data_IF_739307759345
#
_entry.id   IF_739307759345
#
_cell.length_a   1.000
_cell.length_b   1.000
_cell.length_c   1.000
_cell.angle_alpha   90.00
_cell.angle_beta   90.00
_cell.angle_gamma   90.00
#
_symmetry.space_group_name_H-M   'P 1'
#
loop_
_entity.id
_entity.type
_entity.pdbx_description
1 polymer ?
2 polymer ?
3 non-polymer ?
4 water ?
#
# COMPACT_ATOMS: atom_id res chain seq x y z
N UNK A 26 -14.26 16.50 -3.04
CA UNK A 26 -15.28 16.30 -2.01
C UNK A 26 -15.65 17.62 -1.33
N UNK A 27 -16.64 17.58 -0.46
CA UNK A 27 -17.06 18.77 0.25
C UNK A 27 -15.99 19.26 1.20
N UNK A 28 -16.16 20.48 1.70
CA UNK A 28 -15.21 21.07 2.64
C UNK A 28 -15.19 20.32 3.96
N UNK A 29 -14.01 20.24 4.56
CA UNK A 29 -13.85 19.54 5.83
C UNK A 29 -14.01 20.48 7.02
N UNK A 30 -15.01 20.20 7.85
CA UNK A 30 -15.27 21.00 9.03
C UNK A 30 -15.06 20.13 10.26
N UNK A 31 -14.90 20.78 11.41
CA UNK A 31 -14.68 20.08 12.68
C UNK A 31 -15.69 18.95 12.85
N UNK A 32 -16.95 19.21 12.56
CA UNK A 32 -18.01 18.22 12.69
C UNK A 32 -17.63 16.92 11.96
N UNK A 33 -17.29 17.05 10.69
CA UNK A 33 -16.91 15.88 9.89
C UNK A 33 -15.78 15.09 10.51
N UNK A 34 -14.77 15.80 11.00
CA UNK A 34 -13.63 15.15 11.63
C UNK A 34 -14.10 14.38 12.85
N UNK A 35 -15.11 14.92 13.55
CA UNK A 35 -15.66 14.27 14.73
C UNK A 35 -16.34 12.98 14.32
N UNK A 36 -17.13 13.04 13.25
CA UNK A 36 -17.84 11.87 12.76
C UNK A 36 -16.86 10.76 12.41
N UNK A 37 -15.76 11.11 11.74
CA UNK A 37 -14.77 10.11 11.37
C UNK A 37 -14.18 9.45 12.62
N UNK A 38 -13.83 10.28 13.61
CA UNK A 38 -13.27 9.74 14.84
C UNK A 38 -14.23 8.74 15.49
N UNK A 39 -15.52 9.05 15.49
CA UNK A 39 -16.51 8.16 16.08
C UNK A 39 -16.58 6.86 15.29
N UNK A 40 -16.53 6.96 13.97
CA UNK A 40 -16.58 5.77 13.14
C UNK A 40 -15.33 4.93 13.35
N UNK A 41 -14.19 5.60 13.54
CA UNK A 41 -12.95 4.87 13.78
C UNK A 41 -13.06 4.16 15.12
N UNK A 42 -13.58 4.84 16.13
CA UNK A 42 -13.73 4.23 17.46
C UNK A 42 -14.53 2.93 17.37
N UNK A 43 -15.58 2.95 16.56
CA UNK A 43 -16.40 1.75 16.41
C UNK A 43 -15.61 0.64 15.72
N UNK A 44 -14.82 0.97 14.70
CA UNK A 44 -14.04 -0.05 14.02
C UNK A 44 -13.07 -0.67 15.03
N UNK A 45 -12.48 0.17 15.86
CA UNK A 45 -11.54 -0.32 16.86
C UNK A 45 -12.25 -1.29 17.79
N UNK A 46 -13.45 -0.93 18.25
CA UNK A 46 -14.20 -1.79 19.17
C UNK A 46 -14.48 -3.15 18.53
N UNK A 47 -14.95 -3.13 17.29
CA UNK A 47 -15.25 -4.36 16.58
C UNK A 47 -14.01 -5.25 16.44
N UNK A 48 -12.87 -4.63 16.15
CA UNK A 48 -11.62 -5.36 15.97
C UNK A 48 -10.94 -5.83 17.26
N UNK A 49 -11.55 -5.55 18.40
CA UNK A 49 -11.00 -5.99 19.68
C UNK A 49 -11.64 -7.32 20.07
N UNK A 50 -12.60 -7.76 19.26
CA UNK A 50 -13.29 -9.01 19.49
C UNK A 50 -12.28 -10.16 19.55
N UNK A 51 -12.24 -10.90 20.66
CA UNK A 51 -11.32 -12.02 20.84
C UNK A 51 -11.42 -13.09 19.76
N UNK A 52 -12.59 -13.22 19.15
CA UNK A 52 -12.80 -14.22 18.10
C UNK A 52 -11.97 -13.96 16.86
N UNK A 53 -11.58 -12.70 16.65
CA UNK A 53 -10.77 -12.34 15.49
C UNK A 53 -9.37 -12.90 15.60
N UNK A 54 -8.82 -12.85 16.82
CA UNK A 54 -7.46 -13.32 17.06
C UNK A 54 -6.48 -12.53 16.20
N UNK A 55 -6.69 -11.21 16.10
CA UNK A 55 -5.81 -10.34 15.30
C UNK A 55 -4.42 -10.31 15.90
N UNK A 56 -3.41 -10.54 15.05
CA UNK A 56 -2.04 -10.52 15.54
C UNK A 56 -1.57 -9.08 15.57
N UNK A 57 -0.80 -8.73 16.60
CA UNK A 57 -0.27 -7.39 16.73
C UNK A 57 0.97 -7.26 15.87
N UNK A 58 0.75 -7.22 14.56
CA UNK A 58 1.83 -7.10 13.59
C UNK A 58 1.37 -6.18 12.46
N UNK A 59 2.29 -5.37 11.93
CA UNK A 59 1.96 -4.44 10.84
C UNK A 59 1.44 -5.21 9.62
N UNK A 60 0.30 -4.79 9.06
CA UNK A 60 -0.53 -3.67 9.49
C UNK A 60 -1.49 -4.09 10.59
N UNK A 61 -1.51 -3.33 11.69
CA UNK A 61 -2.37 -3.64 12.83
C UNK A 61 -3.40 -2.53 13.00
N UNK A 62 -4.63 -2.82 12.59
CA UNK A 62 -5.70 -1.84 12.65
C UNK A 62 -5.87 -1.21 14.04
N UNK A 63 -5.58 -1.96 15.10
CA UNK A 63 -5.70 -1.46 16.47
C UNK A 63 -4.69 -0.36 16.80
N UNK A 64 -3.65 -0.24 15.96
CA UNK A 64 -2.63 0.80 16.14
C UNK A 64 -2.92 1.91 15.15
N UNK A 65 -3.14 1.51 13.90
CA UNK A 65 -3.38 2.41 12.78
C UNK A 65 -4.49 3.46 12.95
N UNK A 66 -5.65 3.05 13.43
CA UNK A 66 -6.74 4.00 13.60
C UNK A 66 -6.42 5.02 14.69
N UNK A 67 -5.96 4.56 15.87
CA UNK A 67 -5.65 5.52 16.93
C UNK A 67 -4.53 6.44 16.46
N UNK A 68 -3.54 5.89 15.75
CA UNK A 68 -2.43 6.70 15.25
C UNK A 68 -2.93 7.72 14.22
N UNK A 69 -3.96 7.35 13.46
CA UNK A 69 -4.50 8.25 12.46
C UNK A 69 -5.22 9.39 13.18
N UNK A 70 -5.93 9.05 14.25
CA UNK A 70 -6.65 10.03 15.06
C UNK A 70 -5.62 11.03 15.59
N UNK A 71 -4.55 10.51 16.17
CA UNK A 71 -3.49 11.33 16.73
C UNK A 71 -2.89 12.30 15.70
N UNK A 72 -2.66 11.82 14.49
CA UNK A 72 -2.09 12.72 13.49
C UNK A 72 -3.11 13.75 13.01
N UNK A 73 -4.39 13.37 12.99
CA UNK A 73 -5.42 14.31 12.58
C UNK A 73 -5.54 15.38 13.67
N UNK A 74 -5.29 14.99 14.92
CA UNK A 74 -5.33 15.93 16.04
C UNK A 74 -4.21 16.94 15.84
N UNK A 75 -3.04 16.43 15.50
CA UNK A 75 -1.88 17.28 15.27
C UNK A 75 -2.15 18.29 14.16
N UNK A 76 -2.73 17.82 13.06
CA UNK A 76 -3.05 18.69 11.94
C UNK A 76 -4.00 19.81 12.39
N UNK A 77 -5.13 19.42 12.97
CA UNK A 77 -6.10 20.42 13.46
C UNK A 77 -5.37 21.36 14.40
N UNK A 78 -4.55 20.77 15.26
CA UNK A 78 -3.78 21.50 16.24
C UNK A 78 -2.99 22.65 15.62
N UNK A 79 -2.31 22.38 14.52
CA UNK A 79 -1.50 23.40 13.88
C UNK A 79 -2.26 24.30 12.92
N UNK A 80 -3.57 24.09 12.82
CA UNK A 80 -4.40 24.92 11.96
C UNK A 80 -5.43 25.67 12.80
N UNK A 81 -5.09 25.87 14.07
CA UNK A 81 -5.94 26.59 15.00
C UNK A 81 -6.26 27.94 14.38
N UNK A 82 -7.54 28.28 14.30
CA UNK A 82 -7.92 29.54 13.71
C UNK A 82 -7.98 29.43 12.19
N UNK A 83 -6.83 29.24 11.55
CA UNK A 83 -6.77 29.13 10.09
C UNK A 83 -7.37 27.81 9.61
N UNK A 84 -8.51 27.44 10.19
CA UNK A 84 -9.20 26.21 9.84
C UNK A 84 -9.83 26.26 8.45
N UNK A 85 -10.26 27.45 8.04
CA UNK A 85 -10.89 27.59 6.74
C UNK A 85 -9.93 27.11 5.65
N UNK A 86 -8.65 27.47 5.80
CA UNK A 86 -7.64 27.07 4.84
C UNK A 86 -7.55 25.55 4.75
N UNK A 87 -7.47 24.90 5.90
CA UNK A 87 -7.38 23.44 5.94
C UNK A 87 -8.58 22.80 5.26
N UNK A 88 -9.77 23.31 5.57
CA UNK A 88 -11.00 22.78 5.00
C UNK A 88 -11.10 22.85 3.49
N UNK A 89 -10.41 23.80 2.88
CA UNK A 89 -10.45 23.96 1.42
C UNK A 89 -9.37 23.16 0.69
N UNK A 90 -8.37 22.68 1.42
CA UNK A 90 -7.30 21.93 0.77
C UNK A 90 -7.86 20.69 0.06
N UNK A 91 -7.59 20.57 -1.23
CA UNK A 91 -8.10 19.46 -2.03
C UNK A 91 -7.68 18.08 -1.52
N UNK A 92 -6.39 17.89 -1.26
CA UNK A 92 -5.90 16.61 -0.76
C UNK A 92 -6.64 16.22 0.51
N UNK A 93 -6.70 17.14 1.47
CA UNK A 93 -7.36 16.86 2.74
C UNK A 93 -8.83 16.50 2.58
N UNK A 94 -9.51 17.15 1.64
CA UNK A 94 -10.91 16.83 1.43
C UNK A 94 -11.02 15.42 0.87
N UNK A 95 -10.16 15.08 -0.08
CA UNK A 95 -10.20 13.73 -0.64
C UNK A 95 -9.84 12.71 0.44
N UNK A 96 -8.81 13.01 1.24
CA UNK A 96 -8.40 12.10 2.30
C UNK A 96 -9.49 11.83 3.33
N UNK A 97 -10.11 12.89 3.85
CA UNK A 97 -11.16 12.73 4.85
C UNK A 97 -12.38 12.00 4.27
N UNK A 98 -12.70 12.26 3.01
CA UNK A 98 -13.82 11.58 2.38
C UNK A 98 -13.54 10.09 2.29
N UNK A 99 -12.30 9.75 1.94
CA UNK A 99 -11.91 8.35 1.81
C UNK A 99 -11.85 7.68 3.18
N UNK A 100 -11.34 8.40 4.18
CA UNK A 100 -11.27 7.84 5.53
C UNK A 100 -12.66 7.47 6.01
N UNK A 101 -13.60 8.40 5.86
CA UNK A 101 -14.98 8.15 6.27
C UNK A 101 -15.56 6.97 5.50
N UNK A 102 -15.27 6.93 4.20
CA UNK A 102 -15.77 5.88 3.32
C UNK A 102 -15.20 4.50 3.70
N UNK A 103 -13.90 4.44 3.98
CA UNK A 103 -13.27 3.18 4.32
C UNK A 103 -13.70 2.68 5.69
N UNK A 104 -13.84 3.59 6.66
CA UNK A 104 -14.27 3.18 7.99
C UNK A 104 -15.68 2.60 7.94
N UNK A 105 -16.57 3.23 7.17
CA UNK A 105 -17.94 2.72 7.05
C UNK A 105 -17.93 1.36 6.35
N UNK A 106 -17.09 1.23 5.33
CA UNK A 106 -17.01 -0.02 4.59
C UNK A 106 -16.60 -1.14 5.54
N UNK A 107 -15.69 -0.84 6.46
CA UNK A 107 -15.22 -1.82 7.43
C UNK A 107 -16.34 -2.22 8.39
N UNK A 108 -17.09 -1.23 8.86
CA UNK A 108 -18.21 -1.50 9.77
C UNK A 108 -19.22 -2.40 9.05
N UNK A 109 -19.51 -2.08 7.79
CA UNK A 109 -20.45 -2.85 7.00
C UNK A 109 -19.96 -4.29 6.84
N UNK A 110 -18.66 -4.44 6.59
CA UNK A 110 -18.06 -5.75 6.40
C UNK A 110 -18.36 -6.64 7.60
N UNK A 111 -18.26 -6.08 8.80
CA UNK A 111 -18.52 -6.82 10.03
C UNK A 111 -19.96 -7.28 10.18
N UNK A 112 -20.91 -6.38 9.95
CA UNK A 112 -22.30 -6.74 10.10
C UNK A 112 -22.78 -7.68 9.00
N UNK A 113 -22.36 -7.43 7.77
CA UNK A 113 -22.75 -8.29 6.65
C UNK A 113 -22.01 -9.62 6.68
N UNK A 114 -20.80 -9.62 7.24
CA UNK A 114 -20.01 -10.84 7.32
C UNK A 114 -20.40 -11.70 8.50
N UNK A 115 -20.95 -11.07 9.53
CA UNK A 115 -21.40 -11.76 10.72
C UNK A 115 -20.34 -12.73 11.26
N UNK A 116 -20.77 -13.94 11.61
CA UNK A 116 -19.88 -14.95 12.18
C UNK A 116 -18.74 -15.39 11.25
N UNK A 117 -18.83 -15.06 9.97
CA UNK A 117 -17.79 -15.45 9.03
C UNK A 117 -16.49 -14.66 9.17
N UNK A 118 -16.54 -13.58 9.94
CA UNK A 118 -15.38 -12.73 10.17
C UNK A 118 -14.31 -13.47 10.96
N UNK A 119 -14.73 -14.54 11.64
CA UNK A 119 -13.81 -15.30 12.48
C UNK A 119 -13.30 -16.59 11.84
N UNK A 120 -13.85 -16.93 10.68
CA UNK A 120 -13.41 -18.12 9.98
C UNK A 120 -12.26 -17.74 9.07
N UNK A 121 -11.03 -17.95 9.56
CA UNK A 121 -9.85 -17.61 8.78
C UNK A 121 -9.98 -18.15 7.37
N UNK A 122 -9.45 -17.41 6.41
CA UNK A 122 -9.49 -17.78 5.00
C UNK A 122 -10.83 -17.48 4.33
N UNK A 123 -11.74 -16.85 5.06
CA UNK A 123 -13.03 -16.49 4.50
C UNK A 123 -12.82 -15.17 3.77
N UNK A 124 -13.65 -14.88 2.78
CA UNK A 124 -13.51 -13.63 2.04
C UNK A 124 -13.69 -12.42 2.94
N UNK A 125 -14.73 -12.44 3.79
CA UNK A 125 -14.97 -11.31 4.71
C UNK A 125 -13.73 -10.99 5.54
N UNK A 126 -13.05 -12.02 6.01
CA UNK A 126 -11.85 -11.82 6.81
C UNK A 126 -10.69 -11.28 5.96
N UNK A 127 -10.53 -11.82 4.76
CA UNK A 127 -9.48 -11.37 3.86
C UNK A 127 -9.71 -9.90 3.54
N UNK A 128 -10.97 -9.50 3.41
CA UNK A 128 -11.30 -8.11 3.12
C UNK A 128 -10.86 -7.21 4.27
N UNK A 129 -11.01 -7.68 5.49
CA UNK A 129 -10.59 -6.89 6.65
C UNK A 129 -9.08 -6.67 6.60
N UNK A 130 -8.34 -7.71 6.20
CA UNK A 130 -6.89 -7.60 6.12
C UNK A 130 -6.50 -6.58 5.06
N UNK A 131 -7.14 -6.65 3.89
CA UNK A 131 -6.83 -5.71 2.83
C UNK A 131 -7.10 -4.28 3.31
N UNK A 132 -8.21 -4.09 4.04
CA UNK A 132 -8.53 -2.77 4.56
C UNK A 132 -7.46 -2.31 5.56
N UNK A 133 -6.95 -3.25 6.36
CA UNK A 133 -5.92 -2.93 7.33
C UNK A 133 -4.70 -2.38 6.60
N UNK A 134 -4.38 -3.00 5.48
CA UNK A 134 -3.26 -2.57 4.66
C UNK A 134 -3.56 -1.18 4.09
N UNK A 135 -4.78 -0.99 3.61
CA UNK A 135 -5.15 0.31 3.07
C UNK A 135 -5.06 1.40 4.14
N UNK A 136 -5.52 1.11 5.35
CA UNK A 136 -5.43 2.10 6.43
C UNK A 136 -3.96 2.45 6.67
N UNK A 137 -3.09 1.45 6.53
CA UNK A 137 -1.66 1.66 6.74
C UNK A 137 -1.10 2.60 5.67
N UNK A 138 -1.43 2.34 4.41
CA UNK A 138 -0.97 3.19 3.30
C UNK A 138 -1.53 4.61 3.42
N UNK A 139 -2.74 4.73 3.96
CA UNK A 139 -3.36 6.03 4.13
C UNK A 139 -2.65 6.82 5.22
N UNK A 140 -2.30 6.16 6.32
CA UNK A 140 -1.61 6.86 7.40
C UNK A 140 -0.26 7.34 6.91
N UNK A 141 0.46 6.47 6.21
CA UNK A 141 1.77 6.82 5.67
C UNK A 141 1.65 8.03 4.72
N UNK A 142 0.66 7.99 3.84
CA UNK A 142 0.46 9.08 2.90
C UNK A 142 0.16 10.39 3.64
N UNK A 143 -0.72 10.32 4.62
CA UNK A 143 -1.10 11.50 5.40
C UNK A 143 0.12 12.13 6.05
N UNK A 144 0.96 11.31 6.66
CA UNK A 144 2.15 11.83 7.31
C UNK A 144 3.15 12.35 6.29
N UNK A 145 3.16 11.75 5.10
CA UNK A 145 4.08 12.21 4.07
C UNK A 145 3.65 13.54 3.47
N UNK A 146 2.35 13.81 3.50
CA UNK A 146 1.82 15.06 2.96
C UNK A 146 1.70 16.12 4.06
N UNK A 147 1.43 15.66 5.28
CA UNK A 147 1.28 16.55 6.44
C UNK A 147 2.33 16.25 7.50
N UNK A 148 3.62 16.26 7.13
CA UNK A 148 4.64 15.98 8.15
C UNK A 148 4.62 17.10 9.18
N UNK A 149 4.55 16.72 10.46
CA UNK A 149 4.50 17.69 11.54
C UNK A 149 3.14 18.37 11.59
N UNK A 150 2.18 17.86 10.83
CA UNK A 150 0.85 18.42 10.84
C UNK A 150 0.58 19.61 9.93
N UNK A 151 1.59 20.06 9.20
CA UNK A 151 1.45 21.19 8.29
C UNK A 151 1.46 20.72 6.84
N UNK A 152 0.47 21.14 6.04
CA UNK A 152 0.40 20.73 4.65
C UNK A 152 1.67 21.07 3.88
N UNK A 153 2.22 20.09 3.18
CA UNK A 153 3.44 20.31 2.40
C UNK A 153 3.47 19.49 1.12
N UNK A 154 2.30 19.06 0.66
CA UNK A 154 2.21 18.28 -0.55
C UNK A 154 2.75 19.01 -1.76
N UNK A 155 2.66 20.34 -1.74
CA UNK A 155 3.13 21.15 -2.85
C UNK A 155 4.65 21.14 -2.99
N UNK A 156 5.34 20.71 -1.94
CA UNK A 156 6.80 20.67 -1.97
C UNK A 156 7.31 19.25 -1.80
N UNK A 157 6.41 18.27 -1.89
CA UNK A 157 6.77 16.86 -1.75
C UNK A 157 7.95 16.50 -2.65
N UNK A 158 8.86 15.67 -2.15
CA UNK A 158 10.03 15.23 -2.92
C UNK A 158 9.88 13.90 -3.62
N UNK A 159 9.66 13.91 -4.92
CA UNK A 159 9.55 12.67 -5.67
C UNK A 159 10.97 12.11 -5.74
N UNK A 160 11.14 10.89 -5.27
CA UNK A 160 12.44 10.23 -5.19
C UNK A 160 13.26 9.99 -6.45
N UNK A 161 12.62 9.63 -7.56
CA UNK A 161 13.39 9.41 -8.79
C UNK A 161 13.30 10.68 -9.65
N UNK A 162 14.46 11.22 -10.02
CA UNK A 162 14.53 12.42 -10.84
C UNK A 162 13.62 12.40 -12.07
N UNK A 163 13.66 11.32 -12.85
CA UNK A 163 12.81 11.23 -14.05
C UNK A 163 11.33 11.28 -13.73
N UNK A 164 10.92 10.61 -12.68
CA UNK A 164 9.51 10.60 -12.28
C UNK A 164 9.13 12.01 -11.84
N UNK A 165 10.02 12.64 -11.07
CA UNK A 165 9.77 13.99 -10.57
C UNK A 165 9.48 14.94 -11.72
N UNK A 166 10.29 14.86 -12.77
CA UNK A 166 10.12 15.73 -13.93
C UNK A 166 8.78 15.50 -14.61
N UNK A 167 8.37 14.24 -14.70
CA UNK A 167 7.10 13.93 -15.32
C UNK A 167 5.94 14.56 -14.57
N UNK A 168 5.97 14.45 -13.24
CA UNK A 168 4.89 14.99 -12.44
C UNK A 168 4.76 16.50 -12.49
N UNK A 169 5.87 17.23 -12.35
CA UNK A 169 5.80 18.68 -12.39
C UNK A 169 5.43 19.18 -13.78
N UNK A 170 5.91 18.51 -14.81
CA UNK A 170 5.60 18.93 -16.17
C UNK A 170 4.12 18.74 -16.47
N UNK A 171 3.52 17.69 -15.91
CA UNK A 171 2.11 17.43 -16.19
C UNK A 171 1.15 17.97 -15.14
N UNK A 172 1.57 17.98 -13.88
CA UNK A 172 0.68 18.45 -12.83
C UNK A 172 1.26 19.56 -11.97
N UNK A 173 2.42 20.06 -12.35
CA UNK A 173 3.05 21.14 -11.59
C UNK A 173 3.32 20.78 -10.14
N UNK A 174 2.70 21.53 -9.23
CA UNK A 174 2.88 21.30 -7.80
C UNK A 174 1.65 20.68 -7.13
N UNK A 175 0.73 20.17 -7.94
CA UNK A 175 -0.48 19.53 -7.39
C UNK A 175 -0.08 18.34 -6.53
N UNK A 176 -0.88 18.08 -5.50
CA UNK A 176 -0.62 16.99 -4.59
C UNK A 176 -1.44 15.74 -4.92
N UNK A 177 -2.59 15.95 -5.56
CA UNK A 177 -3.44 14.83 -5.91
C UNK A 177 -4.25 15.11 -7.17
N UNK A 178 -4.38 14.10 -8.03
CA UNK A 178 -5.14 14.22 -9.28
C UNK A 178 -6.03 13.02 -9.49
N UNK A 179 -7.17 13.20 -10.20
CA UNK A 179 -8.07 12.07 -10.44
C UNK A 179 -7.35 11.02 -11.28
N UNK A 180 -7.76 9.76 -11.14
CA UNK A 180 -7.15 8.67 -11.90
C UNK A 180 -7.18 8.93 -13.41
N UNK A 181 -8.36 9.26 -13.93
CA UNK A 181 -8.53 9.52 -15.36
C UNK A 181 -7.46 10.51 -15.82
N UNK A 182 -7.33 11.59 -15.07
CA UNK A 182 -6.35 12.62 -15.39
C UNK A 182 -4.93 12.05 -15.34
N UNK A 183 -4.65 11.21 -14.34
CA UNK A 183 -3.32 10.62 -14.24
C UNK A 183 -3.07 9.65 -15.40
N UNK A 184 -4.04 8.79 -15.67
CA UNK A 184 -3.91 7.81 -16.73
C UNK A 184 -3.57 8.46 -18.08
N UNK A 185 -4.33 9.49 -18.44
CA UNK A 185 -4.12 10.18 -19.70
C UNK A 185 -2.75 10.82 -19.77
N UNK A 186 -2.31 11.42 -18.67
CA UNK A 186 -0.99 12.06 -18.65
C UNK A 186 0.11 11.01 -18.82
N UNK A 187 0.01 9.90 -18.11
CA UNK A 187 1.02 8.87 -18.21
C UNK A 187 1.02 8.26 -19.61
N UNK A 188 -0.17 8.02 -20.14
CA UNK A 188 -0.30 7.42 -21.46
C UNK A 188 0.54 8.09 -22.53
N UNK A 189 0.62 9.41 -22.49
CA UNK A 189 1.38 10.18 -23.47
C UNK A 189 2.88 9.88 -23.43
N UNK A 190 3.39 9.48 -22.27
CA UNK A 190 4.81 9.18 -22.12
C UNK A 190 5.07 7.69 -22.11
N UNK A 191 4.20 6.93 -21.44
CA UNK A 191 4.33 5.48 -21.39
C UNK A 191 2.98 4.92 -21.82
N UNK A 192 2.83 4.62 -23.13
CA UNK A 192 1.58 4.09 -23.66
C UNK A 192 1.05 2.89 -22.87
N UNK A 193 -0.23 2.92 -22.56
CA UNK A 193 -0.87 1.83 -21.84
C UNK A 193 -1.55 1.00 -22.93
N UNK A 194 -1.19 -0.27 -23.01
CA UNK A 194 -1.70 -1.18 -24.02
C UNK A 194 -3.20 -1.40 -24.13
N UNK A 195 -3.91 -1.43 -23.02
CA UNK A 195 -5.35 -1.70 -23.08
C UNK A 195 -6.11 -1.27 -21.84
N UNK A 196 -7.43 -1.44 -21.90
CA UNK A 196 -8.28 -1.11 -20.78
C UNK A 196 -7.99 -2.03 -19.60
N UNK A 197 -7.83 -3.33 -19.87
CA UNK A 197 -7.55 -4.27 -18.80
C UNK A 197 -6.19 -3.97 -18.15
N UNK A 198 -5.20 -3.58 -18.95
CA UNK A 198 -3.91 -3.25 -18.37
C UNK A 198 -4.04 -1.97 -17.54
N UNK A 199 -4.84 -1.03 -18.03
CA UNK A 199 -5.07 0.22 -17.30
C UNK A 199 -5.68 -0.08 -15.94
N UNK A 200 -6.62 -1.01 -15.89
CA UNK A 200 -7.26 -1.36 -14.63
C UNK A 200 -6.25 -2.02 -13.68
N UNK A 201 -5.38 -2.87 -14.22
CA UNK A 201 -4.36 -3.54 -13.41
C UNK A 201 -3.40 -2.49 -12.84
N UNK A 202 -3.04 -1.52 -13.66
CA UNK A 202 -2.13 -0.44 -13.26
C UNK A 202 -2.75 0.35 -12.12
N UNK A 203 -4.01 0.73 -12.32
CA UNK A 203 -4.73 1.50 -11.31
C UNK A 203 -4.72 0.74 -9.98
N UNK A 204 -5.09 -0.53 -9.98
CA UNK A 204 -5.12 -1.29 -8.73
C UNK A 204 -3.74 -1.39 -8.08
N UNK A 205 -2.67 -1.29 -8.87
CA UNK A 205 -1.32 -1.37 -8.30
C UNK A 205 -0.93 -0.03 -7.66
N UNK A 206 -1.18 1.06 -8.38
CA UNK A 206 -0.81 2.41 -7.91
C UNK A 206 -1.76 3.03 -6.89
N UNK A 207 -3.04 2.73 -7.00
CA UNK A 207 -4.06 3.29 -6.10
C UNK A 207 -4.05 2.63 -4.73
N UNK A 208 -2.94 2.82 -4.01
CA UNK A 208 -2.74 2.24 -2.69
C UNK A 208 -3.83 2.58 -1.67
N UNK A 209 -4.39 3.79 -1.76
CA UNK A 209 -5.44 4.19 -0.82
C UNK A 209 -6.83 3.87 -1.37
N UNK A 210 -6.88 3.24 -2.53
CA UNK A 210 -8.14 2.84 -3.18
C UNK A 210 -9.20 3.93 -3.12
N UNK A 211 -8.86 5.12 -3.61
CA UNK A 211 -9.81 6.24 -3.61
C UNK A 211 -10.01 6.85 -5.00
N UNK A 212 -9.59 6.14 -6.04
CA UNK A 212 -9.73 6.59 -7.42
C UNK A 212 -8.98 7.88 -7.74
N UNK A 213 -8.04 8.25 -6.88
CA UNK A 213 -7.21 9.42 -7.09
C UNK A 213 -5.78 8.92 -7.02
N UNK A 214 -4.83 9.73 -7.49
CA UNK A 214 -3.43 9.36 -7.44
C UNK A 214 -2.67 10.51 -6.80
N UNK A 215 -2.21 10.33 -5.57
CA UNK A 215 -1.48 11.39 -4.90
C UNK A 215 -0.03 11.39 -5.34
N UNK A 216 0.66 12.50 -5.12
CA UNK A 216 2.07 12.58 -5.50
C UNK A 216 2.84 11.54 -4.65
N UNK A 217 2.28 11.23 -3.48
CA UNK A 217 2.88 10.24 -2.58
C UNK A 217 2.75 8.83 -3.20
N UNK A 218 1.57 8.48 -3.67
CA UNK A 218 1.38 7.17 -4.29
C UNK A 218 2.21 7.06 -5.57
N UNK A 219 2.29 8.17 -6.30
CA UNK A 219 3.06 8.20 -7.52
C UNK A 219 4.54 7.93 -7.20
N UNK A 220 5.02 8.51 -6.13
CA UNK A 220 6.41 8.29 -5.74
C UNK A 220 6.69 6.82 -5.42
N UNK A 221 5.81 6.22 -4.63
CA UNK A 221 5.96 4.82 -4.24
C UNK A 221 6.01 3.92 -5.48
N UNK A 222 5.03 4.07 -6.37
CA UNK A 222 4.98 3.27 -7.56
C UNK A 222 6.25 3.42 -8.41
N UNK A 223 6.65 4.66 -8.67
CA UNK A 223 7.82 4.89 -9.48
C UNK A 223 9.12 4.42 -8.83
N UNK A 224 9.17 4.37 -7.50
CA UNK A 224 10.41 3.86 -6.88
C UNK A 224 10.42 2.33 -7.00
N UNK A 225 9.27 1.71 -6.73
CA UNK A 225 9.18 0.25 -6.80
C UNK A 225 9.44 -0.30 -8.19
N UNK A 226 8.98 0.42 -9.21
CA UNK A 226 9.14 -0.06 -10.57
C UNK A 226 10.11 0.69 -11.45
N UNK A 227 11.09 1.35 -10.83
CA UNK A 227 12.12 2.07 -11.58
C UNK A 227 12.91 1.01 -12.32
N UNK A 228 13.66 1.40 -13.38
CA UNK A 228 13.83 2.76 -13.90
C UNK A 228 12.64 3.29 -14.70
N UNK A 229 12.40 4.59 -14.56
CA UNK A 229 11.31 5.28 -15.25
C UNK A 229 11.33 5.10 -16.76
N UNK A 230 12.51 5.00 -17.33
CA UNK A 230 12.64 4.85 -18.78
C UNK A 230 11.87 3.66 -19.33
N UNK A 231 11.71 2.62 -18.52
CA UNK A 231 10.98 1.42 -18.95
C UNK A 231 9.93 1.07 -17.91
N UNK A 232 9.43 2.10 -17.23
CA UNK A 232 8.44 1.94 -16.16
C UNK A 232 7.39 0.84 -16.33
N UNK A 233 6.55 0.96 -17.35
CA UNK A 233 5.49 -0.02 -17.55
C UNK A 233 5.97 -1.40 -17.97
N UNK A 234 7.09 -1.46 -18.68
CA UNK A 234 7.64 -2.75 -19.07
C UNK A 234 8.13 -3.42 -17.78
N UNK A 235 8.71 -2.64 -16.88
CA UNK A 235 9.20 -3.18 -15.62
C UNK A 235 8.02 -3.73 -14.82
N UNK A 236 6.96 -2.94 -14.72
CA UNK A 236 5.77 -3.33 -13.98
C UNK A 236 5.11 -4.57 -14.60
N UNK A 237 5.12 -4.65 -15.93
CA UNK A 237 4.50 -5.79 -16.57
C UNK A 237 5.26 -7.08 -16.26
N UNK A 238 6.59 -7.02 -16.30
CA UNK A 238 7.43 -8.18 -16.03
C UNK A 238 7.49 -8.58 -14.55
N UNK A 239 7.39 -7.61 -13.65
CA UNK A 239 7.48 -7.90 -12.21
C UNK A 239 6.16 -8.14 -11.48
N UNK A 240 5.05 -7.71 -12.09
CA UNK A 240 3.75 -7.84 -11.45
C UNK A 240 2.62 -8.38 -12.31
N UNK A 241 2.51 -7.91 -13.55
CA UNK A 241 1.41 -8.38 -14.40
C UNK A 241 1.55 -9.81 -14.86
N UNK A 242 2.75 -10.21 -15.27
CA UNK A 242 2.96 -11.56 -15.73
C UNK A 242 3.79 -12.41 -14.78
N UNK A 243 4.17 -11.86 -13.63
CA UNK A 243 5.00 -12.62 -12.68
C UNK A 243 4.16 -13.33 -11.61
N UNK A 244 4.28 -14.67 -11.54
CA UNK A 244 3.49 -15.40 -10.54
C UNK A 244 3.90 -15.16 -9.09
N UNK A 245 5.10 -14.62 -8.89
CA UNK A 245 5.54 -14.37 -7.52
C UNK A 245 4.97 -13.12 -6.87
N UNK A 246 4.49 -12.17 -7.68
CA UNK A 246 3.96 -10.91 -7.14
C UNK A 246 2.65 -11.10 -6.39
N UNK A 247 2.57 -10.50 -5.20
CA UNK A 247 1.37 -10.62 -4.38
C UNK A 247 0.81 -9.23 -4.04
N UNK A 248 -0.22 -8.81 -4.79
CA UNK A 248 -0.83 -7.51 -4.54
C UNK A 248 -1.55 -7.46 -3.19
N UNK A 249 -1.38 -6.36 -2.47
CA UNK A 249 -2.03 -6.17 -1.18
C UNK A 249 -1.95 -7.39 -0.23
N UNK A 250 -0.74 -7.89 -0.02
CA UNK A 250 -0.55 -8.99 0.90
C UNK A 250 0.32 -8.48 2.04
N UNK A 251 0.08 -8.98 3.26
CA UNK A 251 0.86 -8.58 4.42
C UNK A 251 1.95 -9.61 4.69
N UNK A 252 2.82 -9.27 5.63
CA UNK A 252 3.91 -10.15 6.03
C UNK A 252 3.34 -11.49 6.48
N UNK A 253 2.34 -11.46 7.36
CA UNK A 253 1.74 -12.70 7.84
C UNK A 253 1.08 -13.53 6.74
N UNK A 254 0.46 -12.87 5.76
CA UNK A 254 -0.17 -13.61 4.67
C UNK A 254 0.90 -14.29 3.81
N UNK A 255 2.02 -13.61 3.59
CA UNK A 255 3.10 -14.20 2.80
C UNK A 255 3.62 -15.45 3.52
N UNK A 256 3.86 -15.35 4.82
CA UNK A 256 4.36 -16.50 5.57
C UNK A 256 3.36 -17.65 5.48
N UNK A 257 2.08 -17.33 5.68
CA UNK A 257 1.03 -18.35 5.60
C UNK A 257 0.99 -19.00 4.22
N UNK A 258 1.10 -18.20 3.16
CA UNK A 258 1.05 -18.72 1.80
C UNK A 258 2.22 -19.63 1.44
N UNK A 259 3.39 -19.38 2.04
CA UNK A 259 4.56 -20.21 1.75
C UNK A 259 4.61 -21.51 2.55
N UNK A 260 3.76 -21.63 3.56
CA UNK A 260 3.73 -22.84 4.39
C UNK A 260 3.60 -24.12 3.57
N UNK A 261 2.69 -24.13 2.60
CA UNK A 261 2.51 -25.33 1.80
C UNK A 261 3.75 -25.70 1.00
N UNK A 262 4.70 -24.78 0.90
CA UNK A 262 5.93 -25.04 0.15
C UNK A 262 7.12 -25.20 1.10
N UNK A 263 6.84 -25.40 2.38
CA UNK A 263 7.89 -25.54 3.38
C UNK A 263 8.91 -26.62 3.01
N UNK A 264 8.47 -27.64 2.30
CA UNK A 264 9.37 -28.72 1.88
C UNK A 264 9.91 -28.52 0.48
N UNK A 265 9.73 -27.31 -0.05
CA UNK A 265 10.23 -27.01 -1.39
C UNK A 265 11.09 -25.74 -1.33
N UNK A 266 12.32 -25.87 -0.80
CA UNK A 266 13.22 -24.72 -0.70
C UNK A 266 13.38 -24.04 -2.05
N UNK A 267 13.43 -22.71 -2.03
CA UNK A 267 13.55 -21.97 -3.28
C UNK A 267 12.20 -21.39 -3.68
N UNK A 268 11.15 -21.82 -3.00
CA UNK A 268 9.82 -21.29 -3.31
C UNK A 268 9.79 -19.87 -2.76
N UNK A 269 9.35 -18.91 -3.56
CA UNK A 269 9.32 -17.52 -3.10
C UNK A 269 8.18 -16.70 -3.68
N UNK A 270 7.86 -15.60 -3.01
CA UNK A 270 6.84 -14.66 -3.46
C UNK A 270 7.30 -13.29 -2.97
N UNK A 271 6.79 -12.21 -3.56
CA UNK A 271 7.18 -10.88 -3.12
C UNK A 271 6.01 -9.91 -3.14
N UNK A 272 6.17 -8.78 -2.44
CA UNK A 272 5.10 -7.80 -2.29
C UNK A 272 5.66 -6.46 -1.83
N UNK A 273 4.78 -5.46 -1.72
CA UNK A 273 5.21 -4.16 -1.21
C UNK A 273 5.40 -4.29 0.31
N UNK A 274 6.50 -3.75 0.81
CA UNK A 274 6.71 -3.78 2.25
C UNK A 274 5.68 -2.80 2.80
N UNK A 275 5.08 -3.16 3.92
CA UNK A 275 4.08 -2.31 4.53
C UNK A 275 4.67 -1.22 5.44
N UNK A 276 5.81 -1.49 6.08
CA UNK A 276 6.44 -0.51 6.96
C UNK A 276 7.57 0.27 6.29
N UNK A 277 8.04 -0.22 5.15
CA UNK A 277 9.08 0.45 4.39
C UNK A 277 8.44 0.73 3.04
N UNK A 278 7.41 1.57 3.04
CA UNK A 278 6.69 1.88 1.82
C UNK A 278 7.62 2.41 0.74
N UNK A 279 7.60 1.74 -0.40
CA UNK A 279 8.46 2.15 -1.51
C UNK A 279 9.51 1.10 -1.75
N UNK A 280 9.61 0.13 -0.83
CA UNK A 280 10.58 -0.95 -0.97
C UNK A 280 9.87 -2.29 -1.03
N UNK A 281 10.57 -3.28 -1.56
CA UNK A 281 10.03 -4.63 -1.70
C UNK A 281 10.39 -5.55 -0.54
N UNK A 282 9.54 -6.55 -0.32
CA UNK A 282 9.74 -7.56 0.70
C UNK A 282 9.60 -8.90 -0.02
N UNK A 283 10.67 -9.69 0.00
CA UNK A 283 10.65 -10.99 -0.67
C UNK A 283 10.62 -12.10 0.36
N UNK A 284 9.62 -12.97 0.26
CA UNK A 284 9.52 -14.08 1.18
C UNK A 284 9.98 -15.34 0.48
N UNK A 285 10.71 -16.19 1.20
CA UNK A 285 11.19 -17.43 0.59
C UNK A 285 11.46 -18.53 1.60
N UNK A 286 11.37 -19.77 1.10
CA UNK A 286 11.60 -20.97 1.90
C UNK A 286 13.07 -21.33 1.75
N UNK A 287 13.76 -21.49 2.87
CA UNK A 287 15.19 -21.83 2.85
C UNK A 287 15.36 -23.34 2.89
N UNK A 288 16.57 -23.79 2.60
CA UNK A 288 16.88 -25.21 2.61
C UNK A 288 16.77 -25.80 4.03
N UNK A 289 17.01 -24.98 5.04
CA UNK A 289 16.92 -25.49 6.41
C UNK A 289 15.54 -25.42 7.06
N UNK A 290 14.51 -25.20 6.24
CA UNK A 290 13.16 -25.17 6.78
C UNK A 290 12.62 -23.88 7.37
N UNK A 291 13.22 -22.75 7.04
CA UNK A 291 12.72 -21.47 7.55
C UNK A 291 12.02 -20.71 6.44
N UNK A 292 11.12 -19.82 6.82
CA UNK A 292 10.44 -18.97 5.85
C UNK A 292 10.82 -17.56 6.24
N UNK A 293 11.73 -16.97 5.47
CA UNK A 293 12.23 -15.63 5.75
C UNK A 293 11.70 -14.60 4.77
N UNK A 294 11.77 -13.35 5.17
CA UNK A 294 11.35 -12.26 4.31
C UNK A 294 12.45 -11.22 4.41
N UNK A 295 12.92 -10.77 3.25
CA UNK A 295 13.99 -9.79 3.22
C UNK A 295 13.59 -8.60 2.37
N UNK A 296 14.21 -7.46 2.65
CA UNK A 296 13.94 -6.23 1.91
C UNK A 296 15.22 -5.88 1.18
N UNK A 297 15.23 -6.02 -0.15
CA UNK A 297 16.41 -5.71 -0.96
C UNK A 297 16.85 -4.27 -0.78
N UNK A 298 18.16 -4.03 -0.91
CA UNK A 298 18.72 -2.69 -0.79
C UNK A 298 19.77 -2.49 -1.89
N UNK A 299 19.94 -1.24 -2.31
CA UNK A 299 20.92 -0.89 -3.34
C UNK A 299 20.80 -1.69 -4.63
N UNK A 300 19.59 -2.14 -4.95
CA UNK A 300 19.39 -2.89 -6.18
C UNK A 300 17.90 -3.05 -6.45
N UNK A 301 17.46 -2.63 -7.66
CA UNK A 301 16.05 -2.75 -8.00
C UNK A 301 15.62 -4.22 -7.92
N UNK A 302 14.32 -4.45 -7.79
CA UNK A 302 13.81 -5.81 -7.69
C UNK A 302 14.38 -6.71 -8.76
N UNK A 303 14.48 -6.19 -9.99
CA UNK A 303 15.04 -6.95 -11.10
C UNK A 303 16.32 -7.70 -10.76
N UNK A 304 17.30 -6.96 -10.26
CA UNK A 304 18.60 -7.54 -9.91
C UNK A 304 18.49 -8.45 -8.69
N UNK A 305 17.64 -8.07 -7.74
CA UNK A 305 17.48 -8.89 -6.55
C UNK A 305 16.95 -10.27 -6.94
N UNK A 306 15.95 -10.30 -7.82
CA UNK A 306 15.36 -11.55 -8.27
C UNK A 306 16.35 -12.40 -9.06
N UNK A 307 17.09 -11.77 -9.96
CA UNK A 307 18.07 -12.48 -10.78
C UNK A 307 19.19 -13.07 -9.92
N UNK A 308 19.72 -12.26 -8.99
CA UNK A 308 20.79 -12.77 -8.14
C UNK A 308 20.23 -13.88 -7.25
N UNK A 309 19.02 -13.68 -6.74
CA UNK A 309 18.41 -14.69 -5.89
C UNK A 309 18.22 -16.01 -6.61
N UNK A 310 17.90 -15.96 -7.90
CA UNK A 310 17.72 -17.17 -8.68
C UNK A 310 19.06 -17.89 -8.80
N UNK A 311 20.07 -17.16 -9.25
CA UNK A 311 21.41 -17.72 -9.42
C UNK A 311 21.98 -18.32 -8.15
N UNK A 312 21.68 -17.71 -7.00
CA UNK A 312 22.19 -18.21 -5.73
C UNK A 312 21.30 -19.32 -5.17
N UNK A 313 20.26 -19.67 -5.91
CA UNK A 313 19.37 -20.74 -5.50
C UNK A 313 18.33 -20.43 -4.43
N UNK A 314 18.12 -19.14 -4.13
CA UNK A 314 17.14 -18.77 -3.11
C UNK A 314 15.75 -18.50 -3.67
N UNK A 315 15.68 -17.85 -4.82
CA UNK A 315 14.40 -17.53 -5.45
C UNK A 315 14.28 -18.34 -6.73
N UNK A 316 13.82 -19.58 -6.58
CA UNK A 316 13.70 -20.49 -7.71
C UNK A 316 12.30 -20.77 -8.22
N UNK A 317 11.35 -20.92 -7.30
CA UNK A 317 9.98 -21.25 -7.67
C UNK A 317 8.96 -20.21 -7.22
N UNK A 318 8.57 -19.31 -8.13
CA UNK A 318 7.60 -18.24 -7.85
C UNK A 318 6.24 -18.81 -7.48
N UNK A 319 5.84 -18.58 -6.22
CA UNK A 319 4.59 -19.08 -5.69
C UNK A 319 4.57 -20.61 -5.78
N UNK A 320 5.76 -21.19 -5.69
CA UNK A 320 5.90 -22.64 -5.72
C UNK A 320 5.91 -23.28 -7.09
N UNK A 321 5.80 -22.48 -8.14
CA UNK A 321 5.78 -23.02 -9.50
C UNK A 321 7.17 -23.36 -10.01
N UNK A 322 7.27 -24.48 -10.72
CA UNK A 322 8.54 -24.96 -11.24
C UNK A 322 9.24 -24.03 -12.22
N UNK A 323 8.47 -23.29 -13.00
CA UNK A 323 9.05 -22.36 -13.97
C UNK A 323 9.18 -20.95 -13.39
N UNK A 324 10.36 -20.37 -13.53
CA UNK A 324 10.62 -19.03 -13.02
C UNK A 324 10.77 -18.07 -14.19
N UNK A 325 10.12 -16.89 -14.12
CA UNK A 325 10.23 -15.93 -15.23
C UNK A 325 11.69 -15.56 -15.49
N UNK A 326 12.04 -15.34 -16.74
CA UNK A 326 13.41 -14.96 -17.05
C UNK A 326 13.41 -13.45 -17.28
N UNK A 327 13.92 -12.71 -16.30
CA UNK A 327 13.96 -11.26 -16.38
C UNK A 327 15.28 -10.75 -16.94
N UNK A 328 16.24 -11.65 -17.10
CA UNK A 328 17.55 -11.27 -17.64
C UNK A 328 17.42 -10.83 -19.09
N UNK A 329 16.39 -10.03 -19.37
CA UNK A 329 16.16 -9.55 -20.72
C UNK A 329 15.31 -8.29 -20.73
N UNK B 4 -0.10 -3.05 21.51
CA UNK B 4 0.74 -2.34 20.49
C UNK B 4 1.40 -3.37 19.57
N UNK B 5 1.66 -3.00 18.32
CA UNK B 5 2.26 -3.94 17.37
C UNK B 5 3.77 -4.17 17.51
N UNK B 6 4.16 -5.42 17.25
CA UNK B 6 5.56 -5.79 17.30
C UNK B 6 6.00 -5.87 15.85
N UNK B 7 7.11 -5.23 15.51
CA UNK B 7 7.57 -5.24 14.13
C UNK B 7 7.79 -6.65 13.60
N UNK B 8 7.52 -6.83 12.32
CA UNK B 8 7.68 -8.14 11.70
C UNK B 8 9.16 -8.50 11.56
N UNK B 9 9.46 -9.79 11.64
CA UNK B 9 10.82 -10.28 11.55
C UNK B 9 11.34 -10.39 10.12
N UNK B 10 12.09 -9.38 9.70
CA UNK B 10 12.68 -9.38 8.39
C UNK B 10 14.09 -9.92 8.60
N UNK B 11 14.73 -10.37 7.53
CA UNK B 11 16.07 -10.90 7.66
C UNK B 11 16.99 -10.31 6.61
N UNK B 12 18.28 -10.65 6.70
CA UNK B 12 19.23 -10.16 5.72
C UNK B 12 20.58 -10.86 5.90
X LIG C 1 -5.17 6.75 -4.43
#
# INVERSE_FOLDING_TARGET
GSLIGLMKDAFQPHHHHHHHLSPHPPGTVDKKMVEKCWKLMDKVVRLCQNPKLALKNSPPYILDLLPDTYQHLRTILSRYEGKMETLGENEYFRVFMENLMKKTKQTISLFKEGKERMYEENSQPRRNLTKLSLIFSHMLAELKGIFPSGLFQGDTFRITKADAAEFWRKAFGEKTIVPWKSFRQALHEVHPISSGLEAMALKSTIDLTCNDYISVFEFDIFTRLFQPWSSLLRNWNSLAVTHPGYMAFLTYDEVKARLQKFIHKPGSYIFRLSCTRLGQWAIGYVTADGNILQTIPHNKPLFQALIDGFREGFYLFPDGRNQNPDLTG
GRARAVENQYSFY
MG MG
#
